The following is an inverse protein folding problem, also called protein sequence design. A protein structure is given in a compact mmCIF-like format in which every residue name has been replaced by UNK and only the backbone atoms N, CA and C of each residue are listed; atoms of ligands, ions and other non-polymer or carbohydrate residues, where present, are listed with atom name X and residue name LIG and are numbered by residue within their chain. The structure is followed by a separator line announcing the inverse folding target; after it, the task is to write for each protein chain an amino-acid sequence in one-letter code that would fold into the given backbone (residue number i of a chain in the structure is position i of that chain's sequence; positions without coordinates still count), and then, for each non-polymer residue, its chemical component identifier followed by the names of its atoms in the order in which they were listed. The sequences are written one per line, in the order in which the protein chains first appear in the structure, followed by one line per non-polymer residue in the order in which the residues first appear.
data_IF_141185703316
#
_entry.id   IF_141185703316
#
_cell.length_a   1.000
_cell.length_b   1.000
_cell.length_c   1.000
_cell.angle_alpha   90.00
_cell.angle_beta   90.00
_cell.angle_gamma   90.00
#
_symmetry.space_group_name_H-M   'P 1'
#
loop_
_entity.id
_entity.type
_entity.pdbx_description
1 polymer ?
#
# COMPACT_ATOMS: atom_id res chain seq x y z
N UNK A 1 -29.49 37.64 70.22
CA UNK A 1 -28.22 38.15 69.59
C UNK A 1 -27.96 36.80 69.00
N UNK A 2 -28.41 35.62 69.98
CA UNK A 2 -27.78 33.88 69.67
C UNK A 2 -27.71 33.16 68.06
N UNK A 3 -29.42 33.75 67.89
CA UNK A 3 -30.63 32.86 66.91
C UNK A 3 -29.58 33.58 65.28
N UNK A 4 -29.05 34.89 65.14
CA UNK A 4 -28.63 35.45 64.40
C UNK A 4 -27.26 34.99 63.80
N UNK A 5 -26.25 34.46 64.80
CA UNK A 5 -24.81 33.63 64.68
C UNK A 5 -25.34 32.08 63.96
N UNK A 6 -26.24 31.33 64.54
CA UNK A 6 -26.84 30.24 63.81
C UNK A 6 -26.96 29.78 62.72
N UNK A 7 -27.47 30.98 61.66
CA UNK A 7 -27.86 31.30 60.40
C UNK A 7 -26.53 31.68 59.72
N UNK A 8 -25.57 32.40 60.12
CA UNK A 8 -24.41 32.72 59.79
C UNK A 8 -23.59 31.45 59.65
N UNK A 9 -23.23 30.58 60.34
CA UNK A 9 -22.77 29.36 60.24
C UNK A 9 -23.23 28.25 59.49
N UNK A 10 -24.59 28.02 59.69
CA UNK A 10 -25.15 27.38 58.54
C UNK A 10 -25.05 27.43 57.04
N UNK A 11 -24.83 28.83 56.92
CA UNK A 11 -24.63 29.54 55.53
C UNK A 11 -23.13 29.24 54.69
N UNK A 12 -22.11 29.26 56.29
CA UNK A 12 -21.05 28.93 55.57
C UNK A 12 -20.44 27.62 55.26
N UNK A 13 -21.42 27.06 55.86
CA UNK A 13 -21.37 25.26 56.17
C UNK A 13 -21.74 24.76 54.95
N UNK A 14 -22.98 25.10 54.38
CA UNK A 14 -23.35 25.01 53.45
C UNK A 14 -22.33 25.39 52.28
N UNK A 15 -22.22 26.78 51.99
CA UNK A 15 -20.89 27.08 51.21
C UNK A 15 -19.37 26.29 50.50
N UNK A 16 -19.26 25.49 52.07
CA UNK A 16 -17.77 24.50 51.45
C UNK A 16 -18.23 23.39 51.47
N UNK A 17 -19.64 22.85 51.24
CA UNK A 17 -19.73 21.40 50.97
C UNK A 17 -19.98 21.33 48.85
N UNK A 18 -19.32 22.71 48.19
CA UNK A 18 -19.97 22.58 47.10
C UNK A 18 -18.36 22.84 45.76
N UNK A 19 -17.43 22.19 46.58
CA UNK A 19 -16.14 22.59 46.40
C UNK A 19 -15.61 20.94 45.51
N UNK A 20 -16.87 20.25 44.81
CA UNK A 20 -16.62 19.10 44.30
C UNK A 20 -15.24 19.38 43.07
N UNK A 21 -14.13 18.70 43.33
CA UNK A 21 -13.40 18.70 42.35
C UNK A 21 -13.65 18.52 40.82
N UNK A 22 -14.17 19.25 40.33
CA UNK A 22 -14.31 19.06 38.72
C UNK A 22 -13.08 18.44 37.92
N UNK A 23 -13.15 17.10 38.26
CA UNK A 23 -11.91 16.12 37.27
C UNK A 23 -12.07 16.34 36.12
N UNK A 24 -11.28 17.43 35.66
CA UNK A 24 -10.94 17.34 34.06
C UNK A 24 -11.11 16.39 33.55
N UNK A 25 -12.13 16.05 33.12
CA UNK A 25 -12.11 14.68 32.04
C UNK A 25 -11.12 14.49 30.98
N UNK A 26 -9.63 14.10 31.41
CA UNK A 26 -8.96 13.90 30.08
C UNK A 26 -9.61 12.97 28.88
N UNK A 27 -9.51 13.93 27.94
CA UNK A 27 -10.19 13.73 26.60
C UNK A 27 -9.49 12.18 26.25
N UNK A 28 -9.89 11.24 25.62
CA UNK A 28 -8.96 10.57 25.26
C UNK A 28 -8.69 10.77 23.62
N UNK A 29 -9.21 11.74 23.00
CA UNK A 29 -9.43 12.01 22.01
C UNK A 29 -7.60 12.12 21.60
N UNK A 30 -7.00 11.83 20.31
CA UNK A 30 -5.68 11.92 20.06
C UNK A 30 -5.12 10.68 19.75
N UNK A 31 -3.87 10.44 19.21
CA UNK A 31 -3.07 9.70 18.86
C UNK A 31 -2.30 9.01 20.02
N UNK A 32 -2.51 7.90 20.59
CA UNK A 32 -1.82 6.69 20.98
C UNK A 32 -0.24 6.00 20.41
N UNK A 33 0.35 5.59 21.47
CA UNK A 33 1.48 4.49 21.12
C UNK A 33 2.40 3.76 21.65
N UNK A 34 1.89 2.63 21.17
CA UNK A 34 2.69 1.70 21.95
C UNK A 34 2.98 0.09 21.56
N UNK A 35 3.13 -0.54 23.11
CA UNK A 35 2.62 -1.88 21.98
C UNK A 35 1.79 -2.79 23.21
N UNK A 36 1.40 -4.16 22.09
CA UNK A 36 0.46 -4.90 22.77
C UNK A 36 1.21 -5.80 23.50
N UNK A 37 1.32 -6.65 24.78
CA UNK A 37 1.96 -7.30 25.20
C UNK A 37 1.55 -8.57 25.04
N UNK A 38 2.12 -9.67 24.56
CA UNK A 38 0.99 -11.49 24.17
C UNK A 38 2.34 -12.29 24.87
N UNK A 39 2.19 -13.47 25.20
CA UNK A 39 3.17 -14.78 25.65
C UNK A 39 4.58 -13.86 25.41
N UNK A 40 4.87 -12.84 25.84
CA UNK A 40 6.20 -12.34 25.92
C UNK A 40 6.77 -11.65 24.76
N UNK A 41 5.99 -11.51 23.62
CA UNK A 41 6.30 -10.64 22.49
C UNK A 41 5.43 -9.54 22.17
N UNK A 42 5.94 -8.45 22.15
CA UNK A 42 5.08 -7.08 22.20
C UNK A 42 4.98 -6.71 20.73
N UNK A 43 4.10 -6.45 20.12
CA UNK A 43 3.67 -5.81 19.06
C UNK A 43 2.67 -4.24 19.22
N UNK A 44 3.77 -3.99 18.37
CA UNK A 44 3.48 -2.22 18.33
C UNK A 44 2.23 -2.01 17.48
N UNK A 45 1.32 -1.06 18.40
CA UNK A 45 0.49 -0.45 18.06
C UNK A 45 0.30 0.97 17.81
N UNK A 46 -0.07 1.62 17.50
CA UNK A 46 -0.54 3.42 17.19
C UNK A 46 -2.75 3.25 17.12
N UNK A 47 -3.16 3.87 18.16
CA UNK A 47 -4.43 4.13 18.21
C UNK A 47 -4.73 5.73 17.56
N UNK A 48 -5.75 5.92 17.17
CA UNK A 48 -6.30 7.18 16.69
C UNK A 48 -7.65 7.36 17.40
N UNK A 49 -7.81 8.28 18.27
CA UNK A 49 -9.12 8.11 19.22
C UNK A 49 -9.91 9.49 18.65
N UNK A 50 -10.89 9.43 17.96
CA UNK A 50 -11.61 10.89 17.44
C UNK A 50 -12.89 11.16 17.48
N UNK A 51 -13.23 12.28 18.54
CA UNK A 51 -14.44 12.64 18.67
C UNK A 51 -15.62 13.28 17.39
N UNK A 52 -16.65 12.51 16.86
CA UNK A 52 -17.31 13.20 16.21
C UNK A 52 -18.17 13.68 16.68
N UNK A 53 -18.60 14.78 17.10
CA UNK A 53 -20.23 15.28 17.92
C UNK A 53 -20.05 14.34 19.40
N UNK A 54 -21.43 13.53 19.35
CA UNK A 54 -21.35 13.00 20.73
C UNK A 54 -20.96 11.21 20.61
N UNK A 55 -20.23 10.93 19.45
CA UNK A 55 -19.73 9.62 18.90
C UNK A 55 -18.36 9.62 19.01
N UNK A 56 -17.55 8.67 19.38
CA UNK A 56 -16.24 8.62 19.69
C UNK A 56 -15.74 7.48 19.32
N UNK A 57 -15.08 7.97 17.79
CA UNK A 57 -14.55 6.87 17.09
C UNK A 57 -13.08 6.35 17.04
N UNK A 58 -12.82 5.21 17.25
CA UNK A 58 -10.88 5.18 17.09
C UNK A 58 -10.80 3.95 15.22
N UNK A 59 -9.61 4.36 15.44
CA UNK A 59 -8.31 3.61 14.36
C UNK A 59 -7.55 3.02 15.04
N UNK A 60 -6.85 1.87 14.71
CA UNK A 60 -5.62 1.08 14.65
C UNK A 60 -4.97 0.88 13.26
N UNK A 61 -3.66 0.99 13.81
CA UNK A 61 -2.42 0.60 13.05
C UNK A 61 -1.68 -0.38 13.93
N UNK A 62 -1.15 -1.13 12.53
CA UNK A 62 -0.36 -2.92 13.34
C UNK A 62 0.79 -2.74 12.63
N UNK A 63 1.93 -2.06 12.81
CA UNK A 63 3.15 -2.26 11.49
C UNK A 63 3.26 -3.19 11.40
N UNK A 64 3.99 -3.85 12.60
CA UNK A 64 4.53 -5.18 12.02
C UNK A 64 3.91 -6.60 11.46
N UNK A 65 2.10 -6.32 11.04
CA UNK A 65 1.56 -7.06 10.21
C UNK A 65 0.84 -6.32 9.10
N UNK A 66 1.26 -4.89 8.48
CA UNK A 66 1.44 -4.28 7.53
C UNK A 66 -0.16 -3.80 7.75
N UNK A 67 -1.03 -3.82 8.90
CA UNK A 67 -2.71 -3.31 9.02
C UNK A 67 -2.55 -1.58 9.72
N UNK A 68 -3.32 -1.05 9.19
CA UNK A 68 -3.59 0.08 9.25
C UNK A 68 -4.63 0.94 8.95
N UNK A 69 -5.56 1.99 9.68
CA UNK A 69 -6.09 2.71 9.55
C UNK A 69 -7.94 1.59 10.12
N UNK A 70 -7.46 0.41 10.59
CA UNK A 70 -8.59 -0.44 10.78
C UNK A 70 -9.59 0.44 12.03
N UNK A 71 -10.39 0.49 11.13
CA UNK A 71 -11.89 0.91 12.29
C UNK A 71 -12.08 -0.12 13.50
N UNK A 72 -11.95 0.80 14.80
CA UNK A 72 -12.80 -0.15 15.84
C UNK A 72 -13.69 -0.57 16.08
N UNK A 73 -14.34 -1.07 16.68
CA UNK A 73 -15.76 -1.44 17.18
C UNK A 73 -15.98 -0.87 18.56
N UNK A 74 -17.19 -0.50 18.94
CA UNK A 74 -17.76 -0.87 20.61
C UNK A 74 -16.83 0.52 21.28
N UNK A 75 -16.31 1.55 20.67
CA UNK A 75 -15.25 3.11 21.24
C UNK A 75 -15.97 3.21 22.35
N UNK A 76 -15.65 3.31 23.68
CA UNK A 76 -16.06 3.92 24.58
C UNK A 76 -14.91 4.75 25.78
N UNK A 77 -15.19 5.50 26.26
CA UNK A 77 -14.49 6.29 27.15
C UNK A 77 -15.18 7.03 28.30
N UNK A 78 -15.37 7.18 29.45
CA UNK A 78 -16.23 7.31 30.65
C UNK A 78 -14.85 7.26 31.61
N UNK A 79 -15.24 8.51 32.36
CA UNK A 79 -14.19 8.39 33.88
C UNK A 79 -13.35 7.57 33.53
N UNK A 80 -12.31 7.84 32.94
CA UNK A 80 -10.70 7.49 32.85
C UNK A 80 -10.87 6.05 32.18
N UNK A 81 -11.71 5.44 32.04
CA UNK A 81 -11.72 3.89 31.45
C UNK A 81 -12.11 3.85 29.94
N UNK A 82 -11.37 3.11 29.29
CA UNK A 82 -11.46 2.59 28.07
C UNK A 82 -11.79 1.59 27.25
N UNK A 83 -12.73 1.34 26.65
CA UNK A 83 -13.26 0.13 25.90
C UNK A 83 -13.10 -0.13 24.25
N UNK A 84 -12.62 -0.72 23.46
CA UNK A 84 -12.46 -0.77 21.89
C UNK A 84 -12.62 -2.12 21.52
N UNK A 85 -12.90 -2.26 20.67
CA UNK A 85 -12.77 -3.62 19.70
C UNK A 85 -12.49 -3.68 18.54
N UNK A 86 -11.64 -4.86 18.36
CA UNK A 86 -10.76 -5.01 17.20
C UNK A 86 -11.80 -5.65 16.27
N UNK A 87 -12.21 -6.28 15.09
CA UNK A 87 -13.06 -6.98 14.62
C UNK A 87 -11.93 -7.39 13.26
N UNK A 88 -10.74 -8.39 13.76
CA UNK A 88 -9.43 -8.93 13.26
C UNK A 88 -8.90 -10.49 13.26
N UNK A 89 -8.67 -11.50 12.22
CA UNK A 89 -8.04 -12.37 12.09
C UNK A 89 -8.40 -13.24 13.04
N UNK A 90 -8.69 -14.37 13.96
CA UNK A 90 -8.88 -15.59 14.04
C UNK A 90 -10.19 -15.36 15.39
N UNK A 91 -10.55 -14.08 15.32
CA UNK A 91 -11.91 -13.64 16.04
C UNK A 91 -11.64 -12.08 17.29
N UNK A 92 -12.21 -11.65 17.84
CA UNK A 92 -12.65 -10.12 18.29
C UNK A 92 -11.39 -10.09 19.08
N UNK A 93 -10.98 -8.89 18.90
CA UNK A 93 -10.02 -8.75 20.00
C UNK A 93 -10.82 -7.90 21.01
N UNK A 94 -10.72 -7.77 22.04
CA UNK A 94 -11.28 -7.00 22.95
C UNK A 94 -10.24 -5.92 23.66
N UNK A 95 -9.89 -4.93 24.16
CA UNK A 95 -9.41 -3.79 24.67
C UNK A 95 -9.90 -3.07 25.46
N UNK A 96 -9.58 -3.30 27.27
CA UNK A 96 -10.12 -2.53 28.77
C UNK A 96 -8.98 -2.42 29.09
N UNK A 97 -9.31 -0.92 29.14
CA UNK A 97 -7.65 -0.25 29.83
C UNK A 97 -8.16 1.12 30.75
N UNK A 98 -7.38 1.70 31.56
CA UNK A 98 -7.84 3.13 31.98
C UNK A 98 -6.46 4.22 31.60
N UNK A 99 -7.16 5.18 31.58
CA UNK A 99 -6.00 6.55 31.51
C UNK A 99 -5.64 6.98 32.08
N UNK A 100 -4.58 7.38 32.85
CA UNK A 100 -3.95 8.14 33.73
C UNK A 100 -2.71 9.16 32.98
N UNK A 101 -2.94 10.43 33.14
CA UNK A 101 -2.47 11.46 32.42
C UNK A 101 -2.28 11.16 30.88
N UNK A 102 -1.26 10.99 30.18
CA UNK A 102 -1.12 10.66 28.87
C UNK A 102 -0.50 8.88 29.15
N UNK A 103 -0.56 7.84 29.87
CA UNK A 103 -0.61 6.66 29.29
C UNK A 103 -1.93 6.17 29.48
N UNK A 104 -2.55 5.29 28.88
CA UNK A 104 -3.40 4.01 29.02
C UNK A 104 -2.83 2.90 28.74
N UNK A 105 -2.94 2.31 29.84
CA UNK A 105 -2.75 0.64 30.00
C UNK A 105 -4.06 -0.25 30.41
N UNK A 106 -3.87 -1.61 30.01
CA UNK A 106 -4.76 -2.20 30.19
C UNK A 106 -4.72 -3.91 29.83
N UNK A 107 -5.98 -4.51 29.58
CA UNK A 107 -5.97 -6.01 29.50
C UNK A 107 -6.04 -5.79 27.62
N UNK A 108 -5.72 -7.06 27.14
CA UNK A 108 -6.30 -7.64 26.16
C UNK A 108 -6.23 -8.84 25.90
N UNK A 109 -7.17 -9.37 25.07
CA UNK A 109 -8.34 -10.75 24.90
C UNK A 109 -8.43 -10.60 23.55
N UNK A 110 -7.74 -12.08 22.71
CA UNK A 110 -8.30 -12.90 21.62
C UNK A 110 -8.66 -13.98 21.42
N UNK A 111 -9.70 -13.93 21.71
CA UNK A 111 -10.08 -15.75 21.68
C UNK A 111 -9.52 -16.45 22.77
N UNK A 112 -8.62 -17.52 22.77
CA UNK A 112 -7.34 -18.13 23.81
C UNK A 112 -6.16 -16.78 24.27
N UNK A 113 -5.97 -15.78 23.55
CA UNK A 113 -4.89 -15.26 23.58
C UNK A 113 -5.12 -14.39 24.35
N UNK A 114 -4.29 -13.92 26.11
CA UNK A 114 -4.36 -12.79 27.02
C UNK A 114 -3.41 -12.00 26.72
N UNK A 115 -3.06 -11.08 26.94
CA UNK A 115 -2.17 -9.83 27.24
C UNK A 115 -2.50 -8.47 27.82
N UNK A 116 -1.27 -7.70 27.99
CA UNK A 116 -1.73 -6.57 27.86
C UNK A 116 -1.46 -5.66 27.13
N UNK A 117 -1.79 -4.38 27.19
CA UNK A 117 -1.44 -3.34 26.53
C UNK A 117 -0.88 -2.08 27.11
N UNK A 118 -0.21 -0.98 26.53
CA UNK A 118 0.49 -0.06 27.14
C UNK A 118 0.44 1.16 25.67
N UNK A 119 -0.03 2.36 25.94
CA UNK A 119 0.44 3.07 24.72
C UNK A 119 0.61 4.33 25.52
N UNK A 120 1.19 5.09 24.86
CA UNK A 120 1.42 6.66 25.87
C UNK A 120 0.62 7.55 24.62
N UNK A 121 0.73 8.73 24.99
CA UNK A 121 -0.43 9.91 24.53
C UNK A 121 0.81 10.62 23.33
N UNK A 122 0.89 10.27 21.84
CA UNK A 122 1.47 10.92 20.92
C UNK A 122 1.47 12.38 21.14
N UNK A 123 2.83 13.02 20.59
CA UNK A 123 2.47 14.20 20.56
C UNK A 123 1.47 15.21 19.14
N UNK A 124 0.82 16.39 19.92
CA UNK A 124 -0.41 16.32 18.89
C UNK A 124 0.10 16.75 17.20
N UNK A 125 -0.59 16.21 16.59
CA UNK A 125 0.00 16.43 15.16
C UNK A 125 -0.10 18.02 14.86
N UNK A 126 1.32 18.70 14.91
CA UNK A 126 0.91 20.24 14.61
C UNK A 126 0.21 20.14 13.02
N UNK A 127 -0.53 21.21 13.15
CA UNK A 127 -0.79 21.22 11.59
C UNK A 127 0.57 22.09 10.42
N UNK A 128 0.84 20.86 9.74
CA UNK A 128 1.72 21.22 8.90
C UNK A 128 1.48 22.70 8.38
N UNK A 129 2.72 23.54 8.12
CA UNK A 129 2.42 24.69 7.78
C UNK A 129 2.07 24.70 5.76
N UNK A 130 1.16 25.25 5.46
CA UNK A 130 0.74 24.59 4.08
C UNK A 130 2.16 24.56 2.96
N UNK A 131 2.22 23.79 1.88
CA UNK A 131 4.03 23.51 1.13
C UNK A 131 3.49 24.95 0.54
N UNK A 132 4.73 25.61 0.34
CA UNK A 132 4.88 26.80 -0.79
C UNK A 132 4.85 26.49 -1.89
N UNK A 133 3.77 25.41 -2.80
CA UNK A 133 3.91 24.89 -3.88
C UNK A 133 2.31 24.59 -3.97
N UNK A 134 1.94 24.53 -5.27
CA UNK A 134 0.43 24.15 -5.37
C UNK A 134 0.46 22.70 -5.64
N UNK A 135 -0.86 22.15 -4.98
CA UNK A 135 -1.06 20.37 -4.92
C UNK A 135 -2.06 20.13 -5.40
N UNK A 136 -2.31 19.59 -6.07
CA UNK A 136 -3.93 18.94 -6.59
C UNK A 136 -3.97 17.56 -7.07
N UNK A 137 -5.21 17.31 -6.69
CA UNK A 137 -5.79 15.67 -6.78
C UNK A 137 -6.11 15.65 -7.86
N UNK A 138 -5.36 14.77 -8.93
CA UNK A 138 -6.15 14.33 -10.41
C UNK A 138 -5.89 12.99 -10.27
N UNK A 139 -6.96 12.69 -11.39
CA UNK A 139 -7.53 11.34 -11.99
C UNK A 139 -6.71 10.98 -13.61
N UNK A 140 -6.29 9.99 -13.58
CA UNK A 140 -5.69 9.89 -14.90
C UNK A 140 -6.46 8.25 -15.58
N UNK A 141 -7.00 8.21 -16.66
CA UNK A 141 -7.42 7.02 -17.13
C UNK A 141 -6.07 6.30 -17.96
N UNK A 142 -6.39 5.29 -17.73
CA UNK A 142 -5.53 4.38 -18.71
C UNK A 142 -6.47 3.24 -19.05
N UNK A 143 -7.45 3.62 -20.22
CA UNK A 143 -8.11 2.18 -20.52
C UNK A 143 -9.26 2.04 -19.76
N UNK A 144 -9.49 1.02 -19.24
CA UNK A 144 -10.61 0.74 -18.07
C UNK A 144 -10.35 1.36 -16.74
N UNK A 145 -8.81 1.65 -16.51
CA UNK A 145 -8.32 2.08 -15.13
C UNK A 145 -8.43 3.18 -14.77
N UNK A 146 -8.92 3.88 -14.05
CA UNK A 146 -9.13 5.20 -12.95
C UNK A 146 -7.95 5.44 -12.05
N UNK A 147 -6.51 5.88 -12.14
CA UNK A 147 -5.81 5.83 -11.17
C UNK A 147 -5.69 7.25 -10.45
N UNK A 148 -6.14 7.40 -9.05
CA UNK A 148 -6.05 8.73 -8.45
C UNK A 148 -4.94 9.17 -7.69
N UNK A 149 -4.46 10.40 -7.89
CA UNK A 149 -3.03 10.70 -7.47
C UNK A 149 -3.07 12.19 -7.25
N UNK A 150 -1.94 12.38 -6.70
CA UNK A 150 -1.48 14.18 -6.47
C UNK A 150 -0.49 14.39 -7.20
N UNK A 151 -0.60 15.65 -7.54
CA UNK A 151 0.33 16.06 -8.30
C UNK A 151 1.08 17.37 -7.72
N UNK A 152 1.96 17.66 -7.53
CA UNK A 152 2.88 19.17 -6.62
C UNK A 152 3.33 19.17 -7.80
N UNK A 153 3.50 21.04 -7.87
CA UNK A 153 3.61 21.78 -9.04
C UNK A 153 4.72 23.28 -8.34
N UNK A 154 5.89 23.28 -8.30
CA UNK A 154 6.16 24.40 -7.88
C UNK A 154 4.99 25.95 -8.11
N UNK A 155 5.59 26.90 -7.29
CA UNK A 155 5.09 28.19 -7.55
C UNK A 155 5.44 29.21 -8.32
N UNK A 156 6.75 28.95 -9.10
CA UNK A 156 7.37 29.80 -9.44
C UNK A 156 6.60 29.74 -11.03
N UNK A 157 6.60 30.78 -11.63
CA UNK A 157 5.87 30.78 -12.97
C UNK A 157 6.66 29.81 -14.32
N UNK A 158 6.16 29.49 -15.36
CA UNK A 158 6.87 28.59 -16.58
C UNK A 158 6.48 27.32 -16.01
N UNK A 159 7.17 26.64 -17.20
CA UNK A 159 6.65 25.16 -17.40
C UNK A 159 8.25 24.12 -16.67
N UNK A 160 7.73 23.21 -15.90
CA UNK A 160 8.78 22.91 -14.59
C UNK A 160 9.27 21.45 -14.98
N UNK A 161 10.84 20.96 -15.19
CA UNK A 161 10.89 19.78 -15.17
C UNK A 161 10.04 18.50 -14.42
N UNK A 162 9.57 17.36 -14.59
CA UNK A 162 8.47 16.58 -13.70
C UNK A 162 9.09 15.33 -13.90
N UNK A 163 8.86 14.78 -12.34
CA UNK A 163 8.77 12.86 -12.41
C UNK A 163 7.77 12.32 -11.86
N UNK A 164 7.70 11.37 -12.04
CA UNK A 164 6.51 10.48 -11.89
C UNK A 164 7.18 9.34 -11.09
N UNK A 165 6.38 8.85 -9.47
CA UNK A 165 7.01 8.32 -8.60
C UNK A 165 6.28 6.56 -8.87
N UNK A 166 6.92 6.17 -8.97
CA UNK A 166 6.53 4.59 -9.10
C UNK A 166 6.62 3.97 -7.99
N UNK A 167 6.00 3.23 -7.50
CA UNK A 167 5.36 2.13 -6.18
C UNK A 167 6.26 0.74 -6.46
N UNK A 168 7.01 -0.05 -5.03
CA UNK A 168 7.03 -0.95 -4.90
C UNK A 168 6.43 -1.99 -4.71
N UNK A 169 6.67 -3.29 -4.93
CA UNK A 169 5.56 -4.57 -5.08
C UNK A 169 4.83 -4.45 -4.12
N UNK A 170 3.55 -4.73 -4.20
CA UNK A 170 2.29 -5.47 -3.13
C UNK A 170 1.24 -3.89 -3.67
N UNK A 171 0.24 -3.50 -2.89
CA UNK A 171 -0.79 -2.77 -3.21
C UNK A 171 -0.45 -1.71 -2.50
N UNK A 172 0.12 -0.39 -2.74
CA UNK A 172 0.87 0.23 -2.25
C UNK A 172 0.22 2.12 -2.71
N UNK A 173 0.03 2.87 -1.48
CA UNK A 173 -0.74 4.43 -2.13
C UNK A 173 0.64 5.27 -2.64
N UNK A 174 -0.40 6.49 -3.18
CA UNK A 174 1.04 7.16 -3.45
C UNK A 174 1.86 8.00 -2.91
N UNK A 175 1.42 7.66 -1.62
CA UNK A 175 2.72 7.97 -0.67
C UNK A 175 3.91 7.13 -0.16
N UNK A 176 3.80 5.48 -0.77
CA UNK A 176 4.60 4.50 -0.05
C UNK A 176 4.18 4.29 1.16
N UNK A 177 3.62 4.01 1.77
CA UNK A 177 3.57 4.83 3.17
C UNK A 177 3.73 3.18 4.03
N UNK A 178 4.97 3.35 4.66
CA UNK A 178 5.37 1.94 5.55
C UNK A 178 5.56 2.26 7.28
N UNK A 179 4.98 2.04 8.04
CA UNK A 179 5.19 2.02 9.28
C UNK A 179 4.83 3.54 10.57
N UNK A 180 4.00 4.50 9.11
CA UNK A 180 3.60 5.44 9.51
C UNK A 180 4.35 6.92 8.52
N UNK A 181 5.62 6.16 8.49
CA UNK A 181 6.44 6.92 6.96
C UNK A 181 6.30 6.58 5.62
N UNK A 182 6.09 8.32 5.25
CA UNK A 182 5.68 8.32 3.83
C UNK A 182 7.04 8.75 2.89
N UNK A 183 7.55 7.85 2.58
CA UNK A 183 9.14 8.15 1.62
C UNK A 183 8.43 8.89 0.29
N UNK A 184 7.50 8.45 -0.19
CA UNK A 184 7.11 9.33 -1.63
C UNK A 184 6.81 10.63 -1.49
N UNK A 185 6.08 11.25 -0.45
CA UNK A 185 5.52 12.30 0.03
C UNK A 185 6.58 13.23 -0.22
N UNK A 186 7.54 12.75 1.16
CA UNK A 186 8.73 13.53 1.90
C UNK A 186 10.15 13.75 0.26
N UNK A 187 10.04 12.62 -1.18
CA UNK A 187 10.43 12.93 -1.67
C UNK A 187 10.01 14.01 -2.84
N UNK A 188 8.37 14.13 -3.05
CA UNK A 188 7.99 14.94 -3.81
C UNK A 188 7.73 16.77 -2.86
N UNK A 189 8.06 16.71 -1.67
CA UNK A 189 7.74 17.89 -1.08
C UNK A 189 9.00 17.95 -1.10
N UNK A 190 10.09 17.55 -0.95
CA UNK A 190 11.98 18.06 -1.63
C UNK A 190 11.93 18.06 -2.53
N UNK A 191 11.51 17.80 -4.29
CA UNK A 191 12.11 17.77 -4.99
C UNK A 191 11.27 18.92 -5.87
N UNK A 192 10.04 19.10 -5.17
CA UNK A 192 9.00 20.17 -5.81
C UNK A 192 9.59 21.57 -5.18
N UNK A 193 10.27 21.87 -4.04
CA UNK A 193 10.70 22.76 -2.98
C UNK A 193 11.99 23.41 -3.95
N UNK A 194 12.42 22.26 -4.96
CA UNK A 194 13.84 22.48 -6.02
C UNK A 194 13.17 22.87 -6.87
N UNK A 195 11.84 22.83 -7.31
CA UNK A 195 11.59 23.47 -8.69
C UNK A 195 11.07 22.26 -9.58
N UNK A 196 11.13 21.08 -8.78
CA UNK A 196 10.65 19.70 -10.07
C UNK A 196 9.25 19.39 -9.19
N UNK A 197 8.45 19.26 -10.35
CA UNK A 197 6.87 18.65 -10.34
C UNK A 197 6.87 17.24 -10.03
N UNK A 198 6.18 17.06 -9.33
CA UNK A 198 5.69 15.33 -9.23
C UNK A 198 4.56 14.99 -8.98
N UNK A 199 4.16 14.01 -9.55
CA UNK A 199 3.29 13.20 -9.96
C UNK A 199 3.74 11.90 -8.85
N UNK A 200 2.20 11.38 -7.94
CA UNK A 200 2.20 9.93 -7.45
C UNK A 200 0.96 9.58 -7.25
N UNK A 201 1.34 8.60 -7.71
CA UNK A 201 -0.58 7.61 -7.71
C UNK A 201 -0.57 6.50 -6.90
N UNK A 202 -2.19 6.55 -6.08
CA UNK A 202 -2.33 5.08 -5.60
C UNK A 202 -2.00 3.97 -6.86
N UNK A 203 -1.77 2.97 -6.89
CA UNK A 203 -1.56 1.68 -7.29
C UNK A 203 -3.68 1.01 -7.72
N UNK A 204 -3.64 0.29 -8.80
CA UNK A 204 -4.65 -0.23 -8.99
C UNK A 204 -5.26 -0.80 -7.98
N UNK A 205 -6.75 -0.59 -7.69
CA UNK A 205 -7.64 -0.98 -6.16
C UNK A 205 -6.86 -0.42 -4.81
N UNK A 206 -6.24 0.90 -4.89
CA UNK A 206 -6.23 1.29 -3.69
C UNK A 206 -6.53 2.62 -3.81
N UNK A 207 -6.78 3.09 -2.65
CA UNK A 207 -7.21 4.70 -2.51
C UNK A 207 -8.39 4.92 -3.25
N UNK A 208 -7.89 5.64 -4.07
CA UNK A 208 -8.91 6.20 -5.19
C UNK A 208 -8.66 5.72 -6.50
N UNK A 209 -7.88 4.58 -6.65
CA UNK A 209 -7.71 4.06 -7.84
C UNK A 209 -8.45 2.71 -8.35
N UNK A 210 -8.92 2.85 -9.18
CA UNK A 210 -9.90 1.35 -9.76
C UNK A 210 -8.66 0.40 -10.37
N UNK A 211 -9.43 -1.06 -10.44
CA UNK A 211 -8.60 -2.05 -10.87
C UNK A 211 -8.26 -3.31 -9.53
N UNK A 212 -7.07 -3.79 -9.47
CA UNK A 212 -6.58 -4.91 -8.47
C UNK A 212 -5.01 -5.55 -8.70
N UNK A 213 -4.73 -4.80 -7.74
CA UNK A 213 -3.10 -5.16 -7.71
C UNK A 213 -2.70 -6.97 -8.08
N UNK A 214 -3.56 -7.98 -7.35
CA UNK A 214 -3.65 -9.40 -7.49
C UNK A 214 -3.75 -10.00 -8.54
N UNK A 215 -4.77 -8.96 -9.95
CA UNK A 215 -5.05 -9.52 -11.14
C UNK A 215 -3.39 -8.87 -12.11
N UNK A 216 -2.95 -7.94 -11.63
CA UNK A 216 -2.39 -7.53 -12.67
C UNK A 216 -0.40 -8.62 -12.48
N UNK A 217 0.14 -7.55 -13.89
CA UNK A 217 1.52 -7.82 -13.59
C UNK A 217 2.24 -6.50 -13.94
N UNK A 218 3.50 -7.17 -13.60
CA UNK A 218 4.62 -5.29 -13.80
C UNK A 218 4.25 -4.92 -15.37
N UNK A 219 3.61 -5.49 -16.18
CA UNK A 219 3.54 -4.58 -17.62
C UNK A 219 2.01 -4.00 -17.45
N UNK A 220 1.44 -4.56 -16.79
CA UNK A 220 0.62 -3.22 -16.10
C UNK A 220 0.37 -2.03 -15.79
N UNK A 221 1.46 -2.40 -14.83
CA UNK A 221 2.26 -1.60 -13.86
C UNK A 221 3.46 -0.24 -14.78
N UNK A 222 3.18 -0.32 -15.83
CA UNK A 222 4.13 0.20 -16.46
C UNK A 222 3.32 0.96 -17.51
N UNK A 223 1.84 0.17 -17.97
CA UNK A 223 1.26 0.97 -18.80
C UNK A 223 0.19 1.73 -18.33
N UNK A 224 0.64 2.03 -16.60
CA UNK A 224 0.14 2.74 -15.67
C UNK A 224 1.19 4.03 -15.68
N UNK A 225 2.30 3.64 -15.80
CA UNK A 225 3.25 4.42 -15.26
C UNK A 225 3.49 5.64 -16.64
N UNK A 226 3.19 4.81 -17.99
CA UNK A 226 3.31 5.18 -19.27
C UNK A 226 2.06 6.81 -19.53
N UNK A 227 0.69 6.37 -19.07
CA UNK A 227 -0.68 7.09 -18.97
C UNK A 227 -0.60 7.80 -17.67
N UNK A 228 0.66 8.24 -16.65
CA UNK A 228 1.09 9.40 -16.09
C UNK A 228 1.96 9.99 -16.93
N UNK A 229 2.40 9.62 -17.48
CA UNK A 229 4.36 10.20 -18.77
C UNK A 229 3.06 11.32 -19.10
N UNK A 230 2.23 10.52 -19.88
CA UNK A 230 1.20 11.25 -21.34
C UNK A 230 0.34 12.34 -20.52
N UNK A 231 -0.35 12.04 -19.24
CA UNK A 231 -1.01 12.95 -18.56
C UNK A 231 0.18 14.78 -18.25
N UNK A 232 1.12 14.32 -17.45
CA UNK A 232 2.18 15.16 -17.66
C UNK A 232 2.59 16.16 -19.19
N UNK A 233 3.26 15.15 -19.64
CA UNK A 233 2.88 16.18 -21.16
C UNK A 233 1.57 16.72 -22.07
N UNK A 234 0.82 16.48 -21.79
CA UNK A 234 -0.18 17.25 -21.46
C UNK A 234 -0.72 18.39 -20.92
N UNK A 235 0.18 18.80 -20.17
CA UNK A 235 0.41 19.98 -19.15
C UNK A 235 1.12 21.29 -19.70
N UNK A 236 0.37 22.31 -19.68
CA UNK A 236 1.17 23.63 -20.23
C UNK A 236 2.28 24.02 -19.25
N UNK A 237 2.49 24.15 -17.82
CA UNK A 237 2.88 23.77 -16.68
C UNK A 237 4.15 22.81 -16.72
N UNK A 238 4.24 21.62 -17.39
CA UNK A 238 5.24 20.66 -17.60
C UNK A 238 6.26 20.63 -18.73
N UNK A 239 7.62 21.22 -18.28
CA UNK A 239 8.67 20.80 -19.50
C UNK A 239 8.56 19.63 -19.95
N UNK A 240 7.96 19.43 -21.35
CA UNK A 240 8.21 17.61 -21.43
C UNK A 240 9.34 17.22 -22.09
N UNK A 241 10.08 17.80 -22.27
CA UNK A 241 11.55 17.85 -22.66
C UNK A 241 12.34 17.17 -21.60
N UNK A 242 11.96 17.16 -20.41
CA UNK A 242 12.29 17.02 -18.62
C UNK A 242 11.21 16.32 -18.17
N UNK A 243 11.33 15.39 -18.50
CA UNK A 243 9.86 14.16 -17.85
C UNK A 243 10.66 12.93 -17.57
N UNK A 244 10.67 12.78 -16.02
CA UNK A 244 11.80 11.59 -15.83
C UNK A 244 10.82 10.95 -15.25
N UNK A 245 11.02 9.20 -14.48
CA UNK A 245 10.80 8.24 -13.60
C UNK A 245 11.64 7.99 -12.40
N UNK A 246 11.43 8.00 -11.12
CA UNK A 246 11.80 7.52 -10.00
C UNK A 246 10.89 6.33 -9.76
N UNK A 247 11.31 5.11 -9.77
CA UNK A 247 10.86 3.65 -9.33
C UNK A 247 11.87 3.04 -8.11
N UNK A 248 10.66 2.80 -7.47
CA UNK A 248 11.54 1.99 -5.98
C UNK A 248 11.17 0.54 -6.44
N UNK A 249 12.20 -0.32 -5.71
CA UNK A 249 11.50 -1.56 -5.90
C UNK A 249 11.36 -2.11 -7.20
N UNK A 250 10.10 -2.53 -6.74
CA UNK A 250 9.26 -3.71 -8.43
C UNK A 250 9.44 -1.90 -9.06
N UNK A 251 9.01 -0.84 -9.07
CA UNK A 251 8.50 0.38 -9.68
C UNK A 251 10.28 0.11 -10.54
N UNK A 252 11.14 0.30 -9.72
CA UNK A 252 12.99 -0.05 -10.70
C UNK A 252 12.99 -1.10 -11.68
N UNK A 253 11.62 -1.78 -12.02
CA UNK A 253 11.62 -2.42 -12.82
C UNK A 253 10.72 -1.64 -13.99
N UNK A 254 9.59 -1.31 -13.54
CA UNK A 254 9.14 -0.35 -14.63
C UNK A 254 9.20 1.01 -14.94
N UNK A 255 10.28 1.42 -14.34
CA UNK A 255 10.66 2.96 -14.97
C UNK A 255 11.40 2.22 -16.04
N UNK A 256 12.33 0.94 -16.18
CA UNK A 256 13.05 0.84 -17.41
C UNK A 256 12.44 0.30 -18.49
N UNK A 257 11.47 -0.28 -18.26
CA UNK A 257 10.21 -0.87 -19.41
C UNK A 257 9.62 0.55 -20.05
N UNK A 258 9.45 1.35 -19.66
CA UNK A 258 8.42 2.98 -19.87
C UNK A 258 9.65 3.08 -21.18
N UNK A 259 10.74 3.37 -20.34
CA UNK A 259 11.71 4.00 -20.79
C UNK A 259 12.01 3.61 -22.55
N UNK A 260 12.14 2.46 -22.22
CA UNK A 260 12.47 1.40 -23.12
C UNK A 260 11.18 1.78 -24.46
N UNK A 261 10.35 2.05 -24.32
CA UNK A 261 8.96 1.97 -25.32
C UNK A 261 8.52 3.19 -25.38
N UNK A 262 8.88 4.44 -24.47
CA UNK A 262 8.35 5.89 -24.81
C UNK A 262 9.91 6.76 -25.12
N UNK A 263 9.34 7.76 -25.79
CA UNK A 263 10.78 8.51 -25.97
C UNK A 263 10.73 10.23 -25.35
N UNK A 264 9.71 9.99 -24.54
CA UNK A 264 9.21 10.60 -23.64
C UNK A 264 9.64 11.02 -22.35
N UNK A 265 10.59 9.85 -21.97
CA UNK A 265 10.97 9.77 -21.40
C UNK A 265 12.84 10.06 -20.96
N UNK A 266 12.87 10.92 -20.25
CA UNK A 266 14.40 12.05 -20.64
C UNK A 266 15.16 11.19 -19.60
N UNK A 267 14.83 10.96 -18.52
CA UNK A 267 15.79 10.22 -17.32
C UNK A 267 14.88 9.42 -16.66
N UNK A 268 15.76 8.11 -16.06
CA UNK A 268 15.30 7.25 -15.07
C UNK A 268 16.03 7.63 -13.57
N UNK A 269 15.46 7.29 -12.50
CA UNK A 269 15.97 6.78 -11.16
C UNK A 269 15.68 5.95 -10.55
N UNK A 270 16.62 5.08 -10.13
CA UNK A 270 16.72 3.37 -9.56
C UNK A 270 16.66 3.50 -7.90
N UNK A 271 15.36 2.99 -7.61
CA UNK A 271 15.49 3.43 -6.15
C UNK A 271 15.77 1.90 -5.26
N UNK A 272 16.80 1.43 -5.34
CA UNK A 272 16.69 -0.32 -4.99
C UNK A 272 16.13 -0.77 -5.71
N UNK A 273 15.70 -0.46 -6.85
CA UNK A 273 15.56 -1.53 -8.49
C UNK A 273 16.23 -2.46 -8.55
N UNK A 274 15.76 -4.21 -9.21
CA UNK A 274 16.26 -5.07 -9.34
C UNK A 274 16.36 -4.93 -10.51
N UNK A 275 17.61 -5.64 -11.24
CA UNK A 275 18.59 -5.59 -12.94
C UNK A 275 18.44 -7.07 -12.94
N UNK A 276 17.19 -7.96 -12.75
CA UNK A 276 17.33 -9.23 -13.09
C UNK A 276 16.06 -9.48 -13.20
N UNK A 277 15.69 -10.59 -13.94
CA UNK A 277 14.49 -11.24 -14.37
C UNK A 277 13.50 -11.23 -12.83
N UNK A 278 11.92 -10.93 -12.97
CA UNK A 278 11.37 -11.24 -11.70
C UNK A 278 11.41 -12.60 -10.38
N UNK A 279 11.87 -14.01 -11.53
CA UNK A 279 12.23 -15.02 -11.05
C UNK A 279 13.68 -15.41 -10.45
N UNK A 280 14.69 -14.55 -11.39
CA UNK A 280 16.02 -14.60 -10.55
C UNK A 280 16.09 -13.94 -8.80
N UNK A 281 15.17 -12.65 -9.21
CA UNK A 281 14.80 -11.78 -7.87
C UNK A 281 14.48 -12.62 -6.56
N UNK A 282 13.35 -13.08 -6.98
CA UNK A 282 12.87 -14.07 -6.03
C UNK A 282 13.12 -15.13 -5.20
N UNK A 283 13.90 -15.84 -6.43
CA UNK A 283 15.21 -16.97 -5.82
C UNK A 283 16.34 -16.23 -5.14
N UNK A 284 16.74 -15.25 -5.33
CA UNK A 284 18.39 -14.53 -4.66
C UNK A 284 17.35 -13.95 -3.19
N UNK A 285 16.00 -13.45 -3.30
CA UNK A 285 15.75 -13.17 -2.26
C UNK A 285 15.11 -14.36 -1.14
N UNK A 286 14.91 -15.07 -1.41
CA UNK A 286 14.63 -16.11 -0.66
C UNK A 286 15.99 -16.89 0.28
N UNK A 287 16.99 -16.81 -0.80
CA UNK A 287 18.40 -17.96 -0.54
C UNK A 287 18.54 -16.39 0.48
N UNK A 288 18.73 -15.76 0.57
CA UNK A 288 19.36 -14.37 1.29
C UNK A 288 18.28 -14.21 2.61
N UNK A 289 17.18 -14.24 2.53
CA UNK A 289 16.10 -13.96 3.68
C UNK A 289 16.66 -14.96 4.73
N UNK A 290 16.60 -16.49 3.93
CA UNK A 290 16.82 -17.66 4.86
C UNK A 290 18.53 -18.09 5.13
N UNK A 291 19.24 -17.34 4.68
CA UNK A 291 20.84 -17.17 4.98
C UNK A 291 20.65 -16.23 6.64
N UNK A 292 19.89 -15.27 6.53
CA UNK A 292 19.82 -14.41 7.59
C UNK A 292 18.69 -14.56 9.13
N UNK A 293 18.16 -15.73 8.45
CA UNK A 293 17.18 -16.47 9.42
C UNK A 293 17.92 -17.87 9.89
N UNK A 294 18.77 -18.06 9.55
CA UNK A 294 19.75 -18.93 9.64
C UNK A 294 18.96 -20.64 9.55
N UNK A 295 18.21 -20.65 8.40
CA UNK A 295 17.58 -21.86 7.60
C UNK A 295 18.63 -22.84 7.71
N UNK A 296 18.32 -24.17 7.65
CA UNK A 296 19.05 -24.86 7.29
C UNK A 296 19.30 -25.14 5.69
N UNK A 297 20.47 -25.05 5.66
CA UNK A 297 20.80 -25.45 3.80
C UNK A 297 19.54 -26.63 2.96
N UNK A 298 19.38 -27.62 3.65
CA UNK A 298 18.74 -28.55 2.92
C UNK A 298 16.64 -28.09 2.67
N UNK A 299 16.78 -27.07 3.70
CA UNK A 299 15.28 -26.66 3.87
C UNK A 299 15.28 -25.26 2.73
N UNK A 300 16.32 -24.72 2.97
CA UNK A 300 16.79 -23.35 1.53
C UNK A 300 16.48 -23.69 0.05
N UNK A 301 17.61 -24.86 -0.28
CA UNK A 301 16.83 -25.83 -1.15
C UNK A 301 15.71 -26.31 -1.71
N UNK A 302 15.09 -27.28 -1.04
CA UNK A 302 14.25 -27.48 -0.97
C UNK A 302 12.86 -26.86 -1.22
N UNK A 303 13.01 -25.12 -0.82
CA UNK A 303 12.08 -24.03 -1.20
C UNK A 303 12.43 -23.74 -2.31
N UNK A 304 14.01 -23.78 -2.66
CA UNK A 304 14.42 -22.85 -4.18
C UNK A 304 13.85 -24.00 -5.17
N UNK A 305 14.00 -25.32 -4.67
CA UNK A 305 13.12 -25.87 -5.97
C UNK A 305 12.00 -26.11 -5.98
N UNK A 306 10.90 -26.05 -5.15
CA UNK A 306 9.39 -25.65 -5.54
C UNK A 306 9.35 -24.43 -5.99
N UNK A 307 10.19 -23.42 -5.29
CA UNK A 307 9.63 -22.15 -6.72
C UNK A 307 10.02 -22.23 -8.05
N UNK A 308 10.70 -22.84 -7.97
CA UNK A 308 11.60 -23.37 -9.92
C UNK A 308 10.75 -24.01 -10.70
N UNK A 309 10.16 -25.11 -9.61
CA UNK A 309 8.86 -25.67 -10.31
C UNK A 309 7.23 -24.76 -10.59
N UNK A 310 7.30 -24.20 -9.70
CA UNK A 310 6.26 -23.24 -9.73
C UNK A 310 6.68 -22.11 -10.68
N UNK A 311 7.64 -21.21 -10.97
CA UNK A 311 7.87 -20.40 -12.30
C UNK A 311 7.58 -21.46 -13.64
N UNK A 312 8.23 -22.57 -13.45
CA UNK A 312 8.31 -23.58 -14.48
C UNK A 312 6.93 -23.75 -15.11
N UNK A 313 5.91 -24.15 -13.91
CA UNK A 313 4.32 -24.55 -14.06
C UNK A 313 3.74 -23.02 -14.84
N UNK A 314 3.88 -21.82 -13.97
CA UNK A 314 3.73 -20.68 -14.56
C UNK A 314 4.00 -20.02 -16.08
N UNK A 315 4.85 -20.57 -16.45
CA UNK A 315 5.47 -20.26 -18.06
C UNK A 315 5.03 -21.16 -19.06
N UNK A 316 4.75 -22.57 -18.45
CA UNK A 316 4.41 -23.75 -19.58
C UNK A 316 2.66 -23.64 -19.10
N UNK A 317 1.71 -23.61 -18.10
CA UNK A 317 0.12 -23.73 -17.79
C UNK A 317 0.21 -24.85 -17.23
N UNK A 318 1.44 -26.06 -17.24
CA UNK A 318 1.17 -27.04 -16.87
C UNK A 318 2.01 -27.64 -16.10
N UNK A 319 1.80 -28.79 -14.83
CA UNK A 319 2.86 -29.09 -14.27
C UNK A 319 2.20 -29.03 -12.41
N UNK A 320 1.25 -28.33 -12.27
CA UNK A 320 0.44 -27.93 -10.79
C UNK A 320 0.43 -28.82 -10.18
N UNK A 321 0.25 -30.07 -10.47
CA UNK A 321 -0.04 -31.47 -9.73
C UNK A 321 1.19 -31.48 -8.98
N UNK A 322 2.75 -31.93 -9.34
CA UNK A 322 3.83 -31.66 -9.00
C UNK A 322 4.26 -30.96 -8.00
N UNK A 323 4.02 -29.15 -8.68
CA UNK A 323 3.91 -28.27 -7.40
C UNK A 323 3.25 -28.26 -6.34
N UNK A 324 2.03 -28.81 -6.28
CA UNK A 324 1.21 -29.76 -5.24
C UNK A 324 1.75 -30.54 -4.09
N UNK A 325 2.08 -31.79 -4.52
CA UNK A 325 2.67 -32.56 -4.23
C UNK A 325 3.72 -32.29 -3.60
N UNK A 326 4.74 -31.36 -4.19
CA UNK A 326 5.84 -30.97 -3.41
C UNK A 326 6.08 -30.42 -2.44
N UNK A 327 4.82 -28.90 -2.90
CA UNK A 327 4.70 -28.19 -1.65
C UNK A 327 3.79 -29.42 -0.29
N UNK A 328 2.73 -29.94 -0.48
CA UNK A 328 2.30 -30.79 0.72
C UNK A 328 3.63 -31.79 1.78
N UNK A 329 4.52 -31.91 0.73
CA UNK A 329 5.33 -33.03 1.68
C UNK A 329 6.35 -32.09 2.23
N UNK A 330 6.55 -30.52 1.49
CA UNK A 330 7.83 -29.39 2.32
C UNK A 330 6.46 -29.14 3.24
N UNK A 331 5.73 -28.89 3.29
CA UNK A 331 4.76 -28.40 4.72
C UNK A 331 5.03 -29.44 5.80
N UNK A 332 4.17 -30.65 5.60
CA UNK A 332 4.27 -31.78 5.96
C UNK A 332 5.97 -32.18 7.21
N UNK A 333 6.86 -31.37 6.31
CA UNK A 333 8.08 -31.95 6.94
C UNK A 333 8.47 -30.97 8.02
N UNK A 334 8.15 -29.37 7.62
CA UNK A 334 8.12 -28.55 8.32
C UNK A 334 7.38 -28.61 9.53
N UNK A 335 5.68 -29.22 9.71
CA UNK A 335 5.14 -29.61 10.30
C UNK A 335 5.68 -30.40 11.67
N UNK A 336 6.49 -31.60 10.80
CA UNK A 336 7.20 -32.86 12.10
C UNK A 336 8.25 -31.92 12.62
N UNK A 337 9.12 -31.05 12.35
CA UNK A 337 10.24 -30.16 13.08
C UNK A 337 9.33 -29.98 14.26
N UNK A 338 8.10 -29.61 14.07
CA UNK A 338 7.92 -28.59 15.37
C UNK A 338 8.05 -29.05 16.72
N UNK A 339 7.65 -28.29 17.03
CA UNK A 339 7.77 -29.10 18.67
C UNK A 339 5.89 -29.56 18.94
N UNK A 340 6.46 -30.79 19.45
CA UNK A 340 4.68 -31.90 19.85
C UNK A 340 3.90 -30.70 20.85
N UNK A 341 3.82 -30.24 21.25
CA UNK A 341 2.73 -29.35 21.82
C UNK A 341 2.46 -28.35 20.47
N UNK A 342 2.87 -27.47 19.87
CA UNK A 342 2.89 -27.42 18.42
C UNK A 342 1.69 -27.55 18.13
N UNK A 343 2.65 -28.77 17.39
CA UNK A 343 1.81 -30.08 16.55
C UNK A 343 0.18 -30.11 17.02
N UNK A 344 0.47 -30.63 18.39
CA UNK A 344 -1.00 -30.80 19.15
C UNK A 344 -2.04 -29.97 18.62
N UNK A 345 -1.35 -28.69 19.00
CA UNK A 345 -2.84 -27.13 18.51
C UNK A 345 -3.36 -26.93 17.33
N UNK A 346 -2.01 -27.71 16.11
CA UNK A 346 -2.78 -27.36 14.80
C UNK A 346 -3.31 -28.37 14.34
N UNK A 347 -3.38 -29.63 14.89
CA UNK A 347 -4.63 -30.31 14.58
C UNK A 347 -3.87 -31.66 13.06
N UNK A 348 -4.48 -32.36 12.89
CA UNK A 348 -4.12 -33.74 12.00
C UNK A 348 -4.13 -32.26 10.73
N UNK A 349 -2.99 -32.37 9.60
CA UNK A 349 -2.48 -31.40 8.81
C UNK A 349 -2.68 -31.76 7.63
N UNK A 350 -3.13 -33.06 7.43
CA UNK A 350 -3.49 -33.99 6.07
C UNK A 350 -4.68 -33.16 5.77
N UNK A 351 -5.16 -32.72 4.58
CA UNK A 351 -6.25 -32.21 3.68
C UNK A 351 -7.41 -33.52 4.04
N UNK A 352 -8.51 -33.23 4.69
CA UNK A 352 -9.65 -34.11 4.93
C UNK A 352 -9.99 -34.39 3.12
N UNK A 353 -9.42 -35.70 2.78
CA UNK A 353 -9.98 -35.51 1.16
C UNK A 353 -11.08 -35.15 0.85
N UNK A 354 -11.19 -33.95 0.49
CA UNK A 354 -11.93 -33.20 0.26
C UNK A 354 -12.64 -34.13 -1.30
N UNK A 355 -13.70 -34.67 -0.87
CA UNK A 355 -14.81 -35.49 -1.84
C UNK A 355 -14.20 -34.74 -3.40
N UNK A 356 -14.14 -35.67 -4.29
CA UNK A 356 -13.20 -35.05 -5.50
C UNK A 356 -15.06 -34.24 -6.12
N UNK A 357 -14.76 -32.82 -5.65
CA UNK A 357 -15.32 -31.93 -6.44
C UNK A 357 -14.44 -31.03 -7.26
N UNK A 358 -14.46 -31.38 -8.47
CA UNK A 358 -13.35 -31.16 -9.53
C UNK A 358 -13.67 -29.13 -9.22
N UNK A 359 -13.20 -28.36 -8.53
CA UNK A 359 -13.16 -27.50 -8.51
C UNK A 359 -11.58 -26.86 -10.06
N UNK A 360 -12.69 -27.36 -11.08
CA UNK A 360 -11.70 -26.05 -12.42
C UNK A 360 -11.42 -25.04 -11.60
N UNK A 361 -9.93 -25.16 -11.34
CA UNK A 361 -9.47 -23.49 -11.61
C UNK A 361 -9.79 -22.86 -12.90
N UNK A 362 -9.68 -21.70 -12.84
CA UNK A 362 -9.95 -20.75 -14.35
C UNK A 362 -8.77 -21.28 -15.34
N UNK A 363 -9.25 -21.41 -16.35
CA UNK A 363 -7.79 -21.54 -17.18
C UNK A 363 -7.14 -19.91 -17.48
N UNK A 364 -6.38 -19.41 -17.06
CA UNK A 364 -5.64 -18.04 -18.07
C UNK A 364 -5.74 -18.16 -19.52
N UNK A 365 -6.47 -17.69 -19.93
CA UNK A 365 -6.55 -17.82 -21.49
C UNK A 365 -5.70 -17.08 -22.27
N UNK A 366 -4.67 -17.49 -23.13
CA UNK A 366 -3.75 -16.57 -23.54
C UNK A 366 -4.87 -15.23 -24.02
N UNK A 367 -4.12 -14.13 -24.33
CA UNK A 367 -4.73 -13.19 -25.10
C UNK A 367 -4.63 -13.60 -26.68
N UNK A 368 -6.01 -14.11 -27.22
CA UNK A 368 -5.89 -13.49 -28.27
C UNK A 368 -6.63 -15.14 -29.26
N UNK A 369 -7.77 -15.17 -28.88
CA UNK A 369 -8.52 -15.87 -30.24
C UNK A 369 -10.11 -15.49 -29.75
N UNK A 370 -10.28 -14.36 -30.95
CA UNK A 370 -11.76 -14.21 -31.10
C UNK A 370 -12.54 -16.24 -32.41
N UNK A 371 -13.48 -16.43 -31.70
CA UNK A 371 -13.95 -17.31 -32.34
C UNK A 371 -15.30 -17.19 -31.85
N UNK A 372 -15.87 -16.05 -33.21
CA UNK A 372 -17.34 -16.28 -33.36
C UNK A 372 -17.99 -17.78 -33.48
N UNK A 373 -19.02 -18.19 -32.54
CA UNK A 373 -19.79 -18.84 -33.14
C UNK A 373 -21.04 -18.67 -32.54
N UNK A 374 -21.68 -18.82 -33.30
CA UNK A 374 -22.83 -18.13 -33.62
C UNK A 374 -24.00 -19.82 -32.90
N UNK A 375 -24.55 -19.66 -32.06
CA UNK A 375 -25.60 -20.59 -31.81
C UNK A 375 -27.22 -20.44 -31.27
N UNK A 376 -27.84 -20.24 -32.61
CA UNK A 376 -29.49 -20.37 -32.07
C UNK A 376 -29.88 -21.44 -31.52
N UNK A 377 -30.58 -20.50 -30.53
CA UNK A 377 -31.70 -21.53 -30.10
C UNK A 377 -33.06 -20.56 -29.14
N UNK A 378 -34.18 -21.31 -30.48
CA UNK A 378 -35.52 -21.05 -30.25
C UNK A 378 -35.98 -21.32 -28.79
N UNK A 379 -36.60 -20.64 -27.93
CA UNK A 379 -37.85 -20.85 -27.18
C UNK A 379 -38.45 -19.47 -27.16
N UNK A 380 -39.63 -19.87 -27.23
CA UNK A 380 -41.20 -19.72 -27.17
C UNK A 380 -41.74 -18.54 -25.99
N UNK A 381 -42.66 -17.74 -26.55
CA UNK A 381 -43.18 -16.87 -25.65
C UNK A 381 -43.84 -17.19 -24.34
N UNK A 382 -44.06 -16.04 -23.67
CA UNK A 382 -44.86 -15.74 -22.66
C UNK A 382 -44.92 -14.17 -22.64
N UNK A 383 -46.10 -13.66 -22.85
CA UNK A 383 -46.56 -11.86 -22.94
C UNK A 383 -46.47 -11.65 -21.04
N UNK A 384 -46.16 -10.47 -21.05
CA UNK A 384 -46.49 -9.50 -20.31
C UNK A 384 -46.20 -7.49 -20.68
N UNK A 385 -47.29 -7.67 -21.02
CA UNK A 385 -47.39 -5.71 -21.43
C UNK A 385 -46.90 -4.72 -20.85
N UNK A 386 -45.88 -3.94 -21.42
CA UNK A 386 -46.13 -2.68 -21.80
C UNK A 386 -46.51 -1.39 -20.37
N UNK A 387 -45.89 -0.37 -21.10
CA UNK A 387 -45.56 0.56 -22.05
C UNK A 387 -44.43 1.58 -22.62
N UNK A 388 -44.51 1.93 -23.76
CA UNK A 388 -43.98 3.08 -24.20
C UNK A 388 -43.32 4.53 -23.31
N UNK A 389 -42.28 5.01 -24.39
CA UNK A 389 -42.07 6.22 -24.37
C UNK A 389 -41.12 6.60 -25.96
N UNK A 390 -41.50 6.93 -26.51
CA UNK A 390 -40.79 7.86 -27.71
C UNK A 390 -39.90 8.62 -27.72
N UNK A 391 -39.09 8.34 -28.71
CA UNK A 391 -38.65 9.92 -29.35
C UNK A 391 -37.14 9.56 -29.97
N UNK A 392 -36.94 8.89 -31.25
CA UNK A 392 -36.52 10.07 -32.51
C UNK A 392 -35.36 10.59 -32.50
N UNK A 393 -34.66 10.42 -33.37
CA UNK A 393 -33.73 10.95 -34.42
C UNK A 393 -32.90 10.41 -34.87
N UNK A 394 -33.16 10.37 -36.26
CA UNK A 394 -32.34 9.34 -37.58
C UNK A 394 -31.33 10.52 -37.71
N UNK A 395 -30.20 9.73 -38.32
CA UNK A 395 -29.21 10.05 -39.49
C UNK A 395 -27.92 9.63 -39.70
N UNK A 396 -27.63 8.51 -40.52
CA UNK A 396 -26.46 8.21 -41.42
C UNK A 396 -25.61 9.35 -41.81
N UNK A 397 -24.35 8.74 -41.86
CA UNK A 397 -23.76 8.64 -43.18
C UNK A 397 -22.20 7.62 -43.54
N UNK A 398 -22.03 6.96 -44.57
CA UNK A 398 -21.36 6.08 -45.07
C UNK A 398 -20.11 6.22 -45.44
N UNK A 399 -19.18 5.88 -44.93
CA UNK A 399 -18.10 4.75 -45.76
C UNK A 399 -17.20 5.72 -46.32
N UNK A 400 -16.11 5.02 -47.00
CA UNK A 400 -15.44 3.85 -47.00
C UNK A 400 -13.68 3.82 -46.48
N UNK A 401 -12.96 3.05 -47.04
CA UNK A 401 -11.72 2.90 -46.30
C UNK A 401 -10.71 3.54 -47.69
N UNK A 402 -9.36 4.08 -47.22
CA UNK A 402 -8.36 3.66 -47.90
C UNK A 402 -6.92 2.96 -47.84
N UNK A 403 -6.47 2.18 -48.34
CA UNK A 403 -5.35 1.54 -48.18
C UNK A 403 -4.15 2.55 -48.69
N UNK A 404 -3.02 2.38 -47.73
CA UNK A 404 -1.79 2.64 -48.42
C UNK A 404 -0.60 2.45 -47.81
N UNK A 405 -0.23 1.33 -49.00
CA UNK A 405 0.68 0.43 -48.52
C UNK A 405 1.83 1.49 -48.85
N UNK A 406 2.97 1.26 -47.81
CA UNK A 406 4.40 2.00 -47.72
C UNK A 406 5.61 0.78 -47.92
N UNK A 407 6.24 0.71 -48.75
CA UNK A 407 7.57 -0.12 -48.67
C UNK A 407 8.50 0.69 -47.94
N UNK A 408 9.20 -0.44 -47.35
CA UNK A 408 10.62 -0.06 -46.78
C UNK A 408 11.52 0.08 -47.75
N UNK A 409 12.18 0.80 -48.27
CA UNK A 409 13.38 0.65 -48.76
C UNK A 409 14.78 0.98 -47.56
N UNK A 410 15.82 -0.07 -47.70
CA UNK A 410 16.71 0.21 -47.03
C UNK A 410 17.68 1.32 -47.64
N UNK A 411 18.11 2.18 -47.10
CA UNK A 411 19.42 2.96 -47.41
C UNK A 411 20.41 3.14 -46.48
N UNK A 412 21.93 2.25 -46.29
CA UNK A 412 22.95 2.33 -45.77
C UNK A 412 23.47 3.62 -46.03
N UNK A 413 24.11 4.77 -45.19
CA UNK A 413 25.34 5.31 -45.47
C UNK A 413 25.66 5.72 -44.05
N UNK A 414 26.99 5.47 -44.08
CA UNK A 414 28.25 5.85 -43.17
C UNK A 414 28.17 7.29 -42.64
N UNK A 415 28.53 7.93 -41.72
CA UNK A 415 29.90 9.65 -41.34
C UNK A 415 29.17 9.30 -39.84
N UNK A 416 29.58 9.47 -38.88
CA UNK A 416 31.13 9.88 -38.21
C UNK A 416 30.92 11.25 -37.49
N UNK A 417 30.95 11.21 -36.41
CA UNK A 417 31.53 12.36 -35.84
C UNK A 417 31.66 11.85 -34.18
N UNK A 418 32.53 11.78 -33.26
CA UNK A 418 32.85 11.94 -32.27
C UNK A 418 32.40 13.34 -31.29
N UNK A 419 31.92 13.15 -30.41
CA UNK A 419 32.03 14.44 -29.23
C UNK A 419 31.52 13.76 -28.13
N UNK A 420 33.01 13.67 -27.43
CA UNK A 420 33.04 12.97 -25.84
C UNK A 420 33.03 14.18 -25.07
N UNK A 421 31.51 14.70 -24.78
CA UNK A 421 31.75 15.55 -23.60
C UNK A 421 32.17 15.16 -22.11
N UNK A 422 33.08 14.95 -21.52
CA UNK A 422 33.27 14.89 -20.49
C UNK A 422 32.85 15.99 -19.07
N UNK A 423 31.80 15.08 -18.30
CA UNK A 423 31.22 16.34 -17.14
C UNK A 423 32.59 15.38 -16.10
N UNK A 424 33.64 16.11 -15.63
CA UNK A 424 34.26 16.22 -14.06
C UNK A 424 33.49 16.79 -13.51
N UNK A 425 32.92 16.59 -12.56
CA UNK A 425 32.66 16.59 -11.08
C UNK A 425 33.58 16.71 -9.73
N UNK A 426 34.42 17.88 -9.60
CA UNK A 426 35.17 17.89 -8.69
C UNK A 426 34.08 18.26 -7.32
N UNK A 427 34.14 16.97 -6.63
CA UNK A 427 34.06 17.24 -4.71
C UNK A 427 34.96 17.25 -4.30
N UNK A 428 35.79 18.48 -3.91
CA UNK A 428 36.88 18.76 -3.15
C UNK A 428 35.88 18.77 -1.53
N UNK A 429 35.82 17.82 -0.39
CA UNK A 429 35.87 18.22 0.45
C UNK A 429 37.09 17.41 1.74
N UNK A 430 37.81 18.35 1.74
CA UNK A 430 38.65 17.88 3.11
C UNK A 430 38.17 17.88 4.43
N UNK A 431 38.04 16.85 4.87
CA UNK A 431 37.60 16.69 6.50
C UNK A 431 39.00 16.13 7.23
N UNK A 432 39.70 17.12 7.33
CA UNK A 432 41.02 16.33 8.40
C UNK A 432 40.15 16.41 10.19
N UNK A 433 40.11 15.65 10.79
CA UNK A 433 40.00 15.54 12.12
C UNK A 433 40.65 14.11 12.77
N UNK A 434 41.87 14.54 13.27
CA UNK A 434 42.80 14.39 13.83
C UNK A 434 41.80 13.25 15.25
N UNK A 435 42.05 12.29 16.32
CA UNK A 435 41.52 11.73 17.27
C UNK A 435 42.74 12.53 18.69
N UNK A 436 41.99 12.30 19.66
CA UNK A 436 42.81 13.00 20.76
C UNK A 436 43.32 11.95 21.40
N UNK A 437 44.97 12.21 21.57
CA UNK A 437 45.58 11.27 22.38
C UNK A 437 45.21 11.40 24.15
N UNK A 438 44.95 10.46 24.48
CA UNK A 438 44.42 9.95 26.51
C UNK A 438 46.11 10.43 27.09
N UNK A 439 45.87 11.22 27.79
CA UNK A 439 46.89 11.26 29.14
C UNK A 439 45.83 10.73 30.27
#
# INVERSE_FOLDING_TARGET
MVRCQLERLAVVLLALASAVPAFAQTSVAGRWEGAISVMGQDLAILVVFTDVGAVMTASIDIPQQGARGIPLRNVRATAGRVHFELPAGPGLAIFEGTVTGDVMTGSFTQGPAKGTFEVKRGAALRPEPPPPYRQEEVTIQNGAIILAGTLTVPATPGAHPAVVLITGSGPQNRDEEVFGIRPFRMIADHLTRAGIAVLRCDDRGVGGSTGSVPRSTTADFAEDALAQVRYLEARPDIDKAHIGLLGHNEGGLVAPMVAATSKSVAFIVLMSGPALTGEKVMLAQAERLAAAERIPEAQVRANADLQRMMFAAVRSGTGWEAVTEAGEKLALSAIERLPEEQRKMMGDPRPRRASRSRRRWPRCAPPGSSSSSTTTRRRRSRRSRSPCWRSSARRTCRSPPTRIGARWRRSSRRAGSRTTASWSCLARTTCTSRPPRAA
#
